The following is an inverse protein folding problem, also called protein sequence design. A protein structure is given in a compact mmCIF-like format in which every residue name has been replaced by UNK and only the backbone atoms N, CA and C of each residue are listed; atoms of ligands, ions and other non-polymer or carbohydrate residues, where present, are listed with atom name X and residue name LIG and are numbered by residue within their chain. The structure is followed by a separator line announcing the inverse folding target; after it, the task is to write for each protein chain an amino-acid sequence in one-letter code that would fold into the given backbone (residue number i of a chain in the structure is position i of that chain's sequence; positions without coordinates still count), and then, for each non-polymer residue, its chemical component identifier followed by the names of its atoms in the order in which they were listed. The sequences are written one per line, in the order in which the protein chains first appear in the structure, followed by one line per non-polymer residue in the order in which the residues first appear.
data_IF_610290164224
#
_entry.id   IF_610290164224
#
_cell.length_a   1.000
_cell.length_b   1.000
_cell.length_c   1.000
_cell.angle_alpha   90.00
_cell.angle_beta   90.00
_cell.angle_gamma   90.00
#
_symmetry.space_group_name_H-M   'P 1'
#
loop_
_entity.id
_entity.type
_entity.pdbx_description
1 polymer ?
#
# COMPACT_ATOMS: atom_id res chain seq x y z
N UNK A 1 -44.31 -28.72 -20.94
CA UNK A 1 -43.83 -27.34 -21.04
C UNK A 1 -44.03 -26.17 -19.92
N UNK A 2 -44.95 -26.18 -19.76
CA UNK A 2 -45.70 -24.71 -18.66
C UNK A 2 -44.59 -24.77 -17.12
N UNK A 3 -44.01 -25.99 -17.23
CA UNK A 3 -43.16 -25.64 -15.63
C UNK A 3 -41.94 -25.20 -15.74
N UNK A 4 -41.25 -25.19 -17.06
CA UNK A 4 -40.04 -24.82 -17.11
C UNK A 4 -39.46 -23.39 -17.23
N UNK A 5 -40.46 -22.52 -16.98
CA UNK A 5 -40.12 -20.94 -17.59
C UNK A 5 -40.66 -20.51 -15.91
N UNK A 6 -41.31 -21.13 -15.41
CA UNK A 6 -41.00 -20.19 -13.74
C UNK A 6 -40.22 -20.18 -13.42
N UNK A 7 -38.96 -21.32 -12.72
CA UNK A 7 -37.84 -21.56 -12.71
C UNK A 7 -36.84 -20.45 -13.27
N UNK A 8 -36.93 -19.64 -14.62
CA UNK A 8 -36.20 -19.39 -15.25
C UNK A 8 -36.10 -17.48 -14.96
N UNK A 9 -37.71 -17.55 -14.62
CA UNK A 9 -38.01 -15.70 -13.67
C UNK A 9 -37.44 -16.00 -12.84
N UNK A 10 -37.54 -16.88 -11.90
CA UNK A 10 -36.72 -16.37 -10.44
C UNK A 10 -35.51 -16.46 -10.13
N UNK A 11 -34.85 -16.98 -11.21
CA UNK A 11 -33.29 -16.76 -10.88
C UNK A 11 -32.72 -15.54 -11.52
N UNK A 12 -33.61 -14.88 -12.44
CA UNK A 12 -33.29 -13.30 -13.14
C UNK A 12 -34.06 -12.39 -11.85
N UNK A 13 -34.72 -12.62 -11.00
CA UNK A 13 -35.14 -11.76 -9.82
C UNK A 13 -34.18 -11.71 -8.91
N UNK A 14 -32.87 -12.55 -8.64
CA UNK A 14 -31.98 -12.75 -7.48
C UNK A 14 -31.19 -12.06 -8.03
N UNK A 15 -30.72 -11.93 -9.89
CA UNK A 15 -29.72 -11.16 -10.12
C UNK A 15 -29.58 -9.44 -10.40
N UNK A 16 -30.88 -8.83 -9.59
CA UNK A 16 -31.00 -7.61 -9.24
C UNK A 16 -30.49 -6.98 -8.42
N UNK A 17 -29.14 -6.99 -8.81
CA UNK A 17 -28.47 -5.55 -7.69
C UNK A 17 -28.19 -5.30 -6.66
N UNK A 18 -27.16 -5.86 -6.20
CA UNK A 18 -26.28 -4.95 -5.42
C UNK A 18 -25.78 -3.82 -5.69
N UNK A 19 -26.91 -3.02 -6.27
CA UNK A 19 -25.86 -1.91 -6.39
C UNK A 19 -26.25 -1.07 -4.79
N UNK A 20 -24.99 -1.46 -4.62
CA UNK A 20 -24.72 -1.07 -3.17
C UNK A 20 -24.75 0.65 -3.11
N UNK A 21 -25.58 1.82 -2.92
CA UNK A 21 -26.10 2.79 -2.98
C UNK A 21 -24.48 3.47 -2.52
N UNK A 22 -23.52 4.16 -3.52
CA UNK A 22 -22.06 4.54 -3.21
C UNK A 22 -22.51 5.69 -1.78
N UNK A 23 -21.94 5.13 -0.49
CA UNK A 23 -22.42 6.55 0.48
C UNK A 23 -21.07 7.18 0.71
N UNK A 24 -21.72 8.49 0.80
CA UNK A 24 -20.54 9.98 0.75
C UNK A 24 -20.03 9.72 2.51
N UNK A 25 -18.59 8.91 2.86
CA UNK A 25 -18.21 8.60 4.26
C UNK A 25 -17.86 10.01 4.76
N UNK A 26 -17.72 11.13 3.88
CA UNK A 26 -17.30 12.46 4.33
C UNK A 26 -15.35 12.07 4.41
N UNK A 27 -14.99 13.24 4.35
CA UNK A 27 -13.66 13.15 4.68
C UNK A 27 -12.71 12.06 5.85
N UNK A 28 -12.07 11.34 5.33
CA UNK A 28 -11.72 9.78 6.24
C UNK A 28 -10.31 11.01 7.04
N UNK A 29 -10.41 10.38 8.26
CA UNK A 29 -9.36 10.51 9.16
C UNK A 29 -9.38 12.40 9.41
N UNK A 30 -10.55 12.89 9.73
CA UNK A 30 -10.09 14.02 10.01
C UNK A 30 -9.31 14.93 10.74
N UNK A 31 -9.01 13.90 11.71
CA UNK A 31 -7.57 14.24 12.65
C UNK A 31 -6.03 14.58 12.13
N UNK A 32 -6.00 14.04 10.43
CA UNK A 32 -4.98 14.33 10.15
C UNK A 32 -4.71 15.82 9.02
N UNK A 33 -5.86 16.36 9.29
CA UNK A 33 -6.10 17.80 8.75
C UNK A 33 -4.84 18.69 9.35
N UNK A 34 -4.84 18.46 10.77
CA UNK A 34 -4.05 19.15 11.89
C UNK A 34 -2.10 19.27 11.00
N UNK A 35 -1.94 18.45 10.11
CA UNK A 35 -0.64 18.14 10.65
C UNK A 35 -0.41 17.91 8.91
N UNK A 36 -1.81 17.33 8.03
CA UNK A 36 -0.91 17.50 6.48
C UNK A 36 -2.47 17.88 5.86
N UNK A 37 -1.86 18.62 4.33
CA UNK A 37 -3.27 19.40 3.16
C UNK A 37 -3.43 17.80 2.37
N UNK A 38 -2.33 16.81 2.27
CA UNK A 38 -3.09 15.86 1.51
C UNK A 38 -1.91 15.01 1.27
N UNK A 39 -2.38 13.71 0.68
CA UNK A 39 -1.50 12.50 1.15
C UNK A 39 -2.05 11.76 -0.49
N UNK A 40 -0.78 11.76 -1.19
CA UNK A 40 -0.83 10.18 -2.00
C UNK A 40 -0.75 8.40 -1.31
N UNK A 41 -1.19 7.68 -1.90
CA UNK A 41 -1.29 6.24 -1.31
C UNK A 41 -1.16 6.56 0.45
N UNK A 42 -1.99 5.16 0.64
CA UNK A 42 -2.10 4.78 2.17
C UNK A 42 -2.46 3.35 2.13
N UNK A 43 -1.22 2.83 3.08
CA UNK A 43 -1.15 1.40 3.64
C UNK A 43 -1.25 1.12 4.74
N UNK A 44 -1.71 0.51 5.48
CA UNK A 44 -2.20 0.08 6.38
C UNK A 44 -1.33 -1.26 7.00
N UNK A 45 -0.13 -1.17 8.32
CA UNK A 45 0.55 -2.70 8.25
C UNK A 45 -0.05 -2.87 9.58
N UNK A 46 -0.43 -4.05 10.11
CA UNK A 46 -0.94 -4.39 11.43
C UNK A 46 0.57 -4.88 11.70
N UNK A 47 1.13 -4.23 13.30
CA UNK A 47 2.34 -4.26 13.75
C UNK A 47 1.94 -4.89 15.90
N UNK A 48 2.04 -5.39 16.13
CA UNK A 48 2.32 -5.61 17.64
C UNK A 48 3.64 -5.57 18.57
N UNK A 49 3.23 -4.72 19.46
CA UNK A 49 4.41 -4.60 20.84
C UNK A 49 4.62 -5.90 21.33
N UNK A 50 5.50 -6.17 22.12
CA UNK A 50 5.83 -7.11 23.14
C UNK A 50 5.11 -7.36 24.05
N UNK A 51 4.10 -6.27 24.39
CA UNK A 51 3.02 -6.52 25.64
C UNK A 51 1.73 -7.41 24.32
N UNK A 52 2.05 -7.64 23.26
CA UNK A 52 0.80 -7.98 22.59
C UNK A 52 -0.33 -6.60 22.36
N UNK A 53 0.02 -5.47 22.35
CA UNK A 53 -0.74 -4.42 22.07
C UNK A 53 -1.03 -4.48 20.11
N UNK A 54 -1.66 -4.51 19.40
CA UNK A 54 -1.67 -4.47 18.08
C UNK A 54 -2.07 -2.71 17.88
N UNK A 55 -1.52 -2.25 16.83
CA UNK A 55 -1.73 -1.12 16.24
C UNK A 55 -1.62 -0.94 14.25
N UNK A 56 -1.68 0.15 13.91
CA UNK A 56 -2.27 0.02 12.27
C UNK A 56 -0.47 0.97 12.30
N UNK A 57 0.37 0.55 11.70
CA UNK A 57 1.69 1.41 10.89
C UNK A 57 0.82 2.01 9.63
N UNK A 58 0.34 2.98 9.76
CA UNK A 58 0.25 3.88 8.31
C UNK A 58 1.58 4.61 7.16
N UNK A 59 1.60 3.81 6.07
CA UNK A 59 2.49 4.05 5.48
C UNK A 59 1.90 5.68 4.18
N UNK A 60 2.64 6.38 3.65
CA UNK A 60 2.04 7.18 2.84
C UNK A 60 2.87 7.68 1.86
N UNK A 61 2.66 7.67 0.53
CA UNK A 61 3.52 8.64 -0.48
C UNK A 61 4.27 10.20 -0.28
N UNK A 62 3.37 10.62 -1.91
CA UNK A 62 3.97 12.37 -1.44
C UNK A 62 2.45 12.69 -0.43
N UNK A 63 3.35 13.92 0.75
CA UNK A 63 2.59 13.78 1.40
C UNK A 63 2.83 15.85 1.07
N UNK A 64 1.60 16.39 1.30
CA UNK A 64 1.54 17.62 1.35
C UNK A 64 1.12 18.46 2.60
N UNK A 65 2.23 19.14 2.90
CA UNK A 65 2.41 20.08 3.82
C UNK A 65 2.32 21.36 3.59
N UNK A 66 1.26 22.15 4.54
CA UNK A 66 0.98 23.52 5.00
C UNK A 66 -0.17 23.64 5.73
N UNK A 67 -0.98 25.17 5.63
CA UNK A 67 -1.88 25.53 6.08
C UNK A 67 -2.85 25.77 5.44
N UNK A 68 -4.49 25.19 6.03
CA UNK A 68 -5.26 25.21 4.90
C UNK A 68 -5.83 26.74 5.65
N UNK A 69 -6.72 27.45 4.33
CA UNK A 69 -6.46 29.01 4.76
C UNK A 69 -7.97 29.25 4.33
N UNK A 70 -8.99 28.11 3.96
CA UNK A 70 -10.64 27.81 3.93
C UNK A 70 -10.93 26.42 4.52
N UNK A 71 -12.57 26.61 3.83
CA UNK A 71 -13.02 25.90 4.36
C UNK A 71 -12.75 24.57 3.75
N UNK A 72 -12.61 23.17 4.22
CA UNK A 72 -12.36 21.95 4.03
C UNK A 72 -13.42 21.40 3.87
N UNK A 73 -13.61 20.73 2.36
CA UNK A 73 -15.39 20.20 2.11
C UNK A 73 -14.59 19.01 0.99
N UNK A 74 -15.46 17.88 0.86
CA UNK A 74 -15.04 16.65 0.32
C UNK A 74 -14.41 16.86 -1.46
N UNK A 75 -14.96 18.22 -2.20
CA UNK A 75 -14.74 18.81 -3.31
C UNK A 75 -13.26 19.77 -3.17
N UNK A 76 -12.91 19.86 -2.04
CA UNK A 76 -11.69 20.93 -1.54
C UNK A 76 -10.48 20.13 -2.74
N UNK A 77 -10.24 19.46 -3.47
CA UNK A 77 -9.33 19.05 -4.51
C UNK A 77 -9.57 19.78 -5.76
N UNK A 78 -10.75 20.33 -5.58
CA UNK A 78 -11.14 21.26 -7.04
C UNK A 78 -10.56 22.96 -6.93
N UNK A 79 -10.58 23.54 -5.91
CA UNK A 79 -10.19 24.54 -5.24
C UNK A 79 -8.65 24.69 -4.59
N UNK A 80 -8.42 23.75 -4.65
CA UNK A 80 -7.00 23.15 -3.91
C UNK A 80 -6.06 24.10 -3.41
N UNK A 81 -5.98 25.18 -4.43
CA UNK A 81 -4.68 26.30 -4.60
C UNK A 81 -5.17 27.33 -3.96
N UNK A 82 -6.54 28.16 -3.97
CA UNK A 82 -7.58 28.78 -3.90
C UNK A 82 -7.94 28.66 -1.56
N UNK A 83 -7.41 27.40 -1.36
CA UNK A 83 -7.78 27.06 0.34
C UNK A 83 -6.28 26.63 0.80
N UNK A 84 -5.09 26.79 0.39
CA UNK A 84 -4.03 25.69 0.92
C UNK A 84 -3.05 26.46 0.66
N UNK A 85 -2.01 27.00 1.86
CA UNK A 85 -0.63 27.18 1.38
C UNK A 85 0.47 26.20 1.53
N UNK A 86 0.56 25.71 0.35
CA UNK A 86 1.93 24.51 0.40
C UNK A 86 3.50 25.31 1.01
N UNK A 87 3.53 24.28 1.96
CA UNK A 87 5.16 24.51 1.89
C UNK A 87 6.23 23.49 1.64
N UNK A 88 5.42 22.35 1.82
CA UNK A 88 6.46 20.94 1.26
C UNK A 88 6.01 19.77 0.76
N UNK A 89 6.52 19.02 0.30
CA UNK A 89 6.03 17.47 0.01
C UNK A 89 7.12 16.80 0.18
N UNK A 90 7.56 16.21 1.52
CA UNK A 90 7.66 15.05 1.29
C UNK A 90 8.23 13.55 0.83
N UNK A 91 8.57 13.35 0.42
CA UNK A 91 7.70 11.61 -0.68
C UNK A 91 7.34 10.82 0.08
N UNK A 92 7.11 10.29 1.18
CA UNK A 92 6.74 9.20 2.61
C UNK A 92 6.58 10.18 3.72
N UNK A 93 5.43 9.66 4.48
CA UNK A 93 5.25 9.86 5.56
C UNK A 93 4.79 8.70 6.18
N UNK A 94 4.67 8.13 7.56
CA UNK A 94 4.08 7.78 8.53
C UNK A 94 3.34 7.74 9.83
N UNK A 95 2.39 7.15 9.91
CA UNK A 95 1.14 7.78 11.53
C UNK A 95 0.84 6.14 12.10
N UNK A 96 0.69 6.38 13.04
CA UNK A 96 0.08 5.31 14.02
C UNK A 96 -1.51 5.68 14.28
N UNK A 97 -2.12 4.85 14.65
CA UNK A 97 -3.53 4.56 14.73
C UNK A 97 -3.57 3.21 15.72
N UNK A 98 -4.96 2.86 16.36
CA UNK A 98 -5.38 1.48 17.33
C UNK A 98 -5.77 0.98 15.83
N UNK A 99 -5.89 -0.15 16.22
CA UNK A 99 -7.04 -1.26 15.12
C UNK A 99 -8.08 -0.71 14.59
N UNK A 100 -8.29 -0.47 13.06
CA UNK A 100 -10.07 0.08 13.13
C UNK A 100 -11.26 -0.98 13.28
N UNK A 101 -11.91 -0.16 13.82
CA UNK A 101 -12.99 -0.74 14.10
C UNK A 101 -14.31 0.12 13.60
N UNK A 102 -15.66 -0.63 14.23
CA UNK A 102 -16.87 0.45 13.79
C UNK A 102 -17.41 1.76 14.71
N UNK A 103 -16.15 2.21 15.25
CA UNK A 103 -16.36 3.42 16.17
C UNK A 103 -15.24 4.32 15.42
N UNK A 104 -14.44 3.79 15.14
CA UNK A 104 -12.65 4.55 14.79
C UNK A 104 -12.94 4.64 13.29
N UNK A 105 -13.57 3.87 11.95
CA UNK A 105 -13.37 3.72 10.79
C UNK A 105 -13.11 4.99 10.54
N UNK A 106 -13.81 5.93 10.50
CA UNK A 106 -13.97 7.52 9.94
C UNK A 106 -12.61 8.46 10.77
N UNK A 107 -12.41 8.08 11.74
CA UNK A 107 -11.64 8.86 11.82
C UNK A 107 -10.45 8.16 13.03
N UNK A 108 -9.25 7.74 12.61
CA UNK A 108 -8.54 6.94 13.06
C UNK A 108 -7.42 7.61 14.18
N UNK A 109 -7.78 8.74 14.09
CA UNK A 109 -6.85 9.74 15.65
C UNK A 109 -5.61 9.27 14.71
N UNK A 110 -5.55 9.32 13.61
CA UNK A 110 -3.76 9.27 13.13
C UNK A 110 -2.55 10.16 13.93
N UNK A 111 -1.44 9.76 14.49
CA UNK A 111 -0.61 10.37 15.17
C UNK A 111 0.33 10.07 13.62
N UNK A 112 1.12 11.55 13.63
CA UNK A 112 2.12 11.75 12.72
C UNK A 112 3.46 11.29 13.80
N UNK A 113 4.90 10.91 12.44
CA UNK A 113 5.90 11.14 13.17
C UNK A 113 6.55 12.38 12.52
N UNK A 114 6.95 12.85 13.69
CA UNK A 114 7.27 14.59 13.67
C UNK A 114 8.86 14.88 13.71
N UNK A 115 9.43 16.11 13.02
CA UNK A 115 10.59 16.29 13.82
C UNK A 115 10.85 17.42 14.69
N UNK A 116 11.66 17.64 14.86
CA UNK A 116 11.98 18.78 16.44
C UNK A 116 11.08 20.02 16.31
N UNK A 117 10.70 20.69 15.08
CA UNK A 117 10.07 21.38 14.77
C UNK A 117 8.10 21.10 14.73
N UNK A 118 7.98 20.15 14.85
CA UNK A 118 6.48 19.23 15.15
C UNK A 118 5.89 19.61 13.41
N UNK A 119 6.85 19.55 12.66
CA UNK A 119 6.34 18.90 11.35
C UNK A 119 6.63 17.60 10.79
N UNK A 120 5.69 16.76 10.09
CA UNK A 120 5.72 15.69 9.52
C UNK A 120 6.89 15.28 8.68
N UNK A 121 7.58 14.38 9.46
CA UNK A 121 9.35 13.68 9.06
C UNK A 121 8.78 12.52 7.79
N UNK A 122 9.55 12.63 6.98
CA UNK A 122 10.03 11.49 5.87
C UNK A 122 10.91 10.18 7.18
N UNK A 123 10.51 9.23 6.72
CA UNK A 123 10.53 8.08 7.69
C UNK A 123 11.75 7.34 6.71
N UNK A 124 11.20 7.26 5.48
CA UNK A 124 12.51 6.38 4.89
C UNK A 124 13.37 8.23 3.86
N UNK A 125 14.68 8.37 4.57
CA UNK A 125 15.49 9.33 4.46
C UNK A 125 16.71 9.22 2.65
N UNK A 126 16.94 9.95 2.56
CA UNK A 126 17.90 10.45 1.51
C UNK A 126 19.30 9.99 2.17
N UNK A 127 20.02 9.08 1.53
CA UNK A 127 21.31 8.88 1.42
C UNK A 127 22.35 10.44 1.34
N UNK A 128 23.35 10.84 1.69
CA UNK A 128 23.80 11.83 1.17
C UNK A 128 24.09 12.40 0.33
N UNK A 129 24.19 11.38 -0.76
CA UNK A 129 24.57 11.18 -2.57
C UNK A 129 23.09 11.46 -2.70
N UNK A 130 21.91 11.45 -2.61
CA UNK A 130 20.81 11.41 -3.40
C UNK A 130 20.03 12.58 -3.53
N UNK A 131 19.79 13.21 -4.72
CA UNK A 131 19.18 13.97 -4.76
C UNK A 131 17.65 14.13 -4.79
N UNK A 132 17.13 14.24 -3.61
CA UNK A 132 15.72 14.78 -3.10
C UNK A 132 14.67 15.53 -4.46
N UNK A 133 15.55 15.86 -5.56
CA UNK A 133 14.66 16.91 -6.07
C UNK A 133 14.40 15.86 -7.59
N UNK A 134 15.45 14.81 -7.48
CA UNK A 134 15.30 14.11 -8.81
C UNK A 134 15.11 12.75 -8.47
N UNK A 135 15.00 12.34 -6.96
CA UNK A 135 14.39 11.25 -6.49
C UNK A 135 13.30 10.96 -5.73
N UNK A 136 12.56 10.47 -5.52
CA UNK A 136 11.35 9.89 -4.96
C UNK A 136 11.25 8.70 -4.31
N UNK A 137 11.21 8.54 -2.80
CA UNK A 137 10.93 7.45 -2.14
C UNK A 137 9.56 6.55 -1.97
N UNK A 138 8.91 6.60 -2.41
CA UNK A 138 7.20 6.30 -1.92
C UNK A 138 7.26 4.99 -1.87
N UNK A 139 6.81 5.37 -0.55
CA UNK A 139 6.13 4.07 0.59
C UNK A 139 4.84 3.33 0.20
N UNK A 140 5.31 1.62 -0.25
CA UNK A 140 4.11 0.49 -0.25
C UNK A 140 3.90 -0.09 0.70
N UNK A 141 2.91 -1.17 1.02
CA UNK A 141 3.29 -1.88 1.81
C UNK A 141 4.01 -2.32 2.83
N UNK A 142 4.10 -3.60 3.98
CA UNK A 142 5.09 -3.79 4.69
C UNK A 142 4.25 -4.88 5.75
N UNK A 143 5.41 -5.36 6.56
CA UNK A 143 4.96 -6.42 7.42
C UNK A 143 6.15 -6.35 8.60
N UNK A 144 5.01 -6.67 9.73
CA UNK A 144 6.27 -7.03 10.85
C UNK A 144 6.62 -8.61 11.20
N UNK A 145 7.68 -8.60 11.29
CA UNK A 145 8.18 -10.25 11.57
C UNK A 145 9.08 -10.27 12.49
N UNK A 146 8.51 -11.00 14.04
CA UNK A 146 9.38 -10.72 15.22
C UNK A 146 8.61 -9.71 15.68
N UNK A 147 10.44 -8.92 15.75
CA UNK A 147 10.72 -7.12 16.85
C UNK A 147 10.62 -6.61 15.06
N UNK A 148 10.77 -7.04 14.14
CA UNK A 148 10.86 -5.85 12.84
C UNK A 148 10.15 -6.05 12.33
N UNK A 149 9.66 -4.56 11.98
CA UNK A 149 9.46 -4.03 11.02
C UNK A 149 9.36 -3.79 9.91
N UNK A 150 9.26 -4.29 8.35
CA UNK A 150 9.88 -4.10 6.94
C UNK A 150 8.73 -3.18 6.22
N UNK A 151 9.06 -2.35 5.20
CA UNK A 151 8.59 -1.33 4.43
C UNK A 151 9.04 -1.73 3.20
N UNK A 152 8.30 -2.37 2.54
CA UNK A 152 8.96 -1.77 0.38
C UNK A 152 8.65 -0.73 0.22
N UNK A 153 9.53 0.00 -0.56
CA UNK A 153 9.55 0.84 -1.26
C UNK A 153 9.39 1.34 -2.42
N UNK A 154 8.66 1.96 -3.52
CA UNK A 154 9.80 2.82 -4.66
C UNK A 154 10.96 3.66 -4.98
N UNK A 155 11.52 3.42 -5.83
CA UNK A 155 12.99 4.14 -6.14
C UNK A 155 12.04 4.96 -7.14
N UNK A 156 11.95 5.93 -7.33
CA UNK A 156 11.29 6.76 -8.74
C UNK A 156 12.12 7.79 -8.63
N UNK A 157 12.43 7.82 -10.11
CA UNK A 157 13.35 9.00 -10.52
C UNK A 157 12.47 9.80 -11.30
N UNK A 158 12.37 11.20 -10.86
CA UNK A 158 11.43 12.32 -11.06
C UNK A 158 12.51 13.10 -11.80
N UNK A 159 11.19 13.67 -13.00
CA UNK A 159 12.09 14.48 -14.15
C UNK A 159 10.42 15.43 -14.48
N UNK A 160 10.83 16.65 -14.88
CA UNK A 160 9.80 17.65 -14.67
C UNK A 160 8.48 17.09 -15.42
N UNK A 161 8.51 16.27 -16.07
CA UNK A 161 6.80 15.56 -17.06
C UNK A 161 6.81 14.03 -16.58
N UNK A 162 7.88 13.63 -16.11
CA UNK A 162 7.87 11.92 -16.54
C UNK A 162 8.44 11.51 -15.09
N UNK A 163 8.14 10.42 -15.04
CA UNK A 163 8.43 9.84 -13.40
C UNK A 163 9.01 7.95 -14.00
N UNK A 164 10.30 7.94 -13.50
CA UNK A 164 10.79 6.17 -14.05
C UNK A 164 11.15 5.67 -12.62
N UNK A 165 10.20 4.53 -12.17
CA UNK A 165 10.73 3.66 -11.62
C UNK A 165 11.82 2.84 -11.70
N UNK A 166 13.16 3.38 -10.80
CA UNK A 166 13.88 2.29 -10.61
C UNK A 166 14.46 1.17 -10.05
N UNK A 167 13.40 0.54 -9.42
CA UNK A 167 12.89 -0.74 -8.89
C UNK A 167 12.71 -0.93 -7.97
N UNK A 168 12.84 -1.80 -6.77
CA UNK A 168 12.14 -1.48 -5.50
C UNK A 168 13.19 -1.77 -4.45
N UNK A 169 13.24 -1.28 -3.18
CA UNK A 169 14.03 -1.18 -1.85
C UNK A 169 13.29 -0.95 -0.32
N UNK A 170 13.63 -1.76 0.67
CA UNK A 170 13.55 -2.31 1.95
C UNK A 170 13.86 -1.22 2.62
N UNK A 171 12.91 -1.03 3.27
CA UNK A 171 13.14 -0.55 4.64
C UNK A 171 13.22 -0.98 6.05
N UNK A 172 13.65 -1.55 7.55
CA UNK A 172 13.40 -1.63 8.22
C UNK A 172 13.50 -0.71 9.41
N UNK A 173 12.41 -1.60 10.72
CA UNK A 173 12.31 -0.72 12.04
C UNK A 173 12.52 -1.98 13.15
N UNK A 174 13.69 -1.79 13.92
CA UNK A 174 13.60 -2.87 14.64
C UNK A 174 12.87 -2.17 16.35
N UNK A 175 11.76 -2.68 16.42
CA UNK A 175 11.16 -2.45 17.60
C UNK A 175 11.72 -2.40 19.07
N UNK A 176 12.06 -1.30 20.12
CA UNK A 176 12.10 -1.43 21.15
C UNK A 176 11.04 -2.06 22.07
N UNK A 177 11.24 -2.38 23.22
CA UNK A 177 10.46 -3.21 24.25
C UNK A 177 9.41 -1.98 24.35
N UNK A 178 9.51 -0.63 24.47
CA UNK A 178 9.01 0.41 24.81
C UNK A 178 9.21 1.44 23.92
N UNK A 179 8.53 1.91 23.44
CA UNK A 179 8.75 2.61 22.07
C UNK A 179 7.44 3.68 22.08
N UNK A 180 7.25 4.86 21.31
CA UNK A 180 6.61 5.84 20.97
C UNK A 180 6.42 6.60 19.34
N UNK A 181 6.07 6.80 18.89
CA UNK A 181 5.61 7.15 17.83
C UNK A 181 6.99 7.85 17.02
N UNK A 182 7.46 8.84 18.06
CA UNK A 182 8.54 9.06 18.05
C UNK A 182 10.09 8.91 18.04
N UNK A 183 9.90 7.31 18.29
CA UNK A 183 10.69 6.70 18.57
C UNK A 183 11.05 5.47 17.11
N UNK A 184 10.01 5.56 16.28
CA UNK A 184 10.04 4.67 14.93
C UNK A 184 11.30 5.43 14.30
N UNK A 185 11.97 4.69 14.16
CA UNK A 185 13.55 5.14 13.45
C UNK A 185 14.26 3.80 12.27
N UNK A 186 12.96 3.91 10.61
CA UNK A 186 13.20 3.09 9.82
C UNK A 186 14.82 3.32 8.99
N UNK A 187 15.39 2.39 8.85
CA UNK A 187 16.83 1.82 8.50
C UNK A 187 16.56 1.31 6.62
N UNK A 188 17.30 2.23 5.62
CA UNK A 188 16.97 1.63 4.35
C UNK A 188 18.02 0.30 4.13
N UNK A 189 17.73 -0.81 3.36
CA UNK A 189 18.86 -1.95 3.44
C UNK A 189 19.41 -1.82 2.29
N UNK A 190 20.11 -0.96 1.87
CA UNK A 190 20.69 0.04 0.70
C UNK A 190 21.32 -1.21 -0.60
N UNK A 191 21.93 -2.14 0.32
CA UNK A 191 21.94 -3.71 -0.32
C UNK A 191 20.60 -4.28 -1.07
N UNK A 192 19.78 -4.04 -0.66
CA UNK A 192 18.26 -4.28 -1.41
C UNK A 192 18.24 -3.60 -2.13
N UNK A 193 17.84 -4.29 -3.62
CA UNK A 193 17.85 -3.52 -4.75
C UNK A 193 17.10 -4.93 -5.94
N UNK A 194 16.00 -4.66 -6.07
CA UNK A 194 15.04 -5.17 -7.16
C UNK A 194 14.62 -4.64 -8.33
N UNK A 195 15.25 -4.92 -9.52
CA UNK A 195 14.97 -4.10 -10.84
C UNK A 195 13.78 -4.53 -11.46
N UNK A 196 13.32 -3.46 -11.95
CA UNK A 196 12.53 -4.01 -13.03
C UNK A 196 11.11 -4.67 -12.36
N UNK A 197 10.89 -4.42 -11.16
CA UNK A 197 9.64 -5.03 -10.57
C UNK A 197 9.40 -4.25 -9.01
N UNK A 198 7.74 -3.68 -9.23
CA UNK A 198 7.51 -2.94 -7.91
C UNK A 198 7.04 -4.03 -6.97
N UNK A 199 7.78 -4.38 -5.99
CA UNK A 199 7.35 -5.46 -4.72
C UNK A 199 6.40 -4.29 -3.66
N UNK A 200 5.67 -5.07 -3.05
CA UNK A 200 4.77 -4.11 -1.80
C UNK A 200 3.51 -3.94 -2.01
N UNK A 201 2.71 -3.71 -3.08
CA UNK A 201 1.48 -3.36 -3.09
C UNK A 201 0.73 -4.09 -2.24
N UNK A 202 0.86 -5.21 -2.00
CA UNK A 202 0.30 -5.98 -0.44
C UNK A 202 0.97 -7.21 -0.49
N UNK A 203 1.17 -7.11 1.31
CA UNK A 203 2.45 -7.73 1.90
C UNK A 203 1.95 -8.70 2.96
N UNK A 204 1.90 -10.16 2.97
CA UNK A 204 1.21 -11.21 4.04
C UNK A 204 1.85 -11.95 4.28
N UNK A 205 1.90 -12.60 5.53
CA UNK A 205 2.96 -13.60 5.94
C UNK A 205 2.25 -14.83 6.02
N UNK A 206 2.60 -16.25 5.70
CA UNK A 206 1.42 -17.22 5.74
C UNK A 206 2.68 -18.59 5.95
N UNK A 207 2.51 -19.31 7.13
CA UNK A 207 3.48 -20.07 7.90
C UNK A 207 5.37 -19.57 7.36
N UNK A 208 5.85 -19.86 6.77
CA UNK A 208 7.44 -19.33 7.15
C UNK A 208 7.60 -18.24 5.65
N UNK A 209 6.68 -17.75 5.00
CA UNK A 209 7.03 -17.75 3.37
C UNK A 209 6.39 -16.33 3.73
N UNK A 210 6.86 -15.72 3.15
CA UNK A 210 5.91 -14.13 3.28
C UNK A 210 5.81 -14.23 1.54
N UNK A 211 4.37 -14.03 1.03
CA UNK A 211 3.89 -13.56 -0.10
C UNK A 211 3.81 -12.20 -0.45
N UNK A 212 4.26 -11.45 -1.16
CA UNK A 212 4.15 -10.40 -1.97
C UNK A 212 2.94 -10.05 -3.38
N UNK A 213 2.36 -9.12 -3.25
CA UNK A 213 1.53 -8.64 -4.79
C UNK A 213 2.66 -7.73 -5.27
N UNK A 214 2.89 -7.86 -6.37
CA UNK A 214 3.67 -7.10 -7.44
C UNK A 214 3.31 -6.41 -8.32
N UNK A 215 3.87 -5.62 -9.01
CA UNK A 215 4.00 -5.02 -10.62
C UNK A 215 5.53 -5.60 -11.06
N UNK A 216 4.87 -5.88 -12.31
CA UNK A 216 6.00 -6.02 -13.49
C UNK A 216 5.38 -5.09 -14.59
N UNK A 217 6.75 -4.87 -15.46
CA UNK A 217 6.72 -3.67 -16.33
C UNK A 217 5.56 -4.44 -17.95
N UNK A 218 4.82 -3.78 -17.96
CA UNK A 218 3.75 -3.78 -19.53
C UNK A 218 4.37 -3.33 -20.69
N UNK A 219 5.32 -2.14 -21.01
CA UNK A 219 5.57 -1.82 -22.67
C UNK A 219 7.15 -0.82 -22.64
N UNK A 220 7.60 -1.50 -21.50
CA UNK A 220 9.19 -0.73 -21.53
C UNK A 220 8.84 0.33 -20.45
N UNK A 221 8.02 0.86 -19.94
CA UNK A 221 7.71 2.16 -19.10
C UNK A 221 6.85 2.03 -17.94
N UNK A 222 5.58 1.17 -17.97
CA UNK A 222 4.40 1.18 -17.33
C UNK A 222 4.71 -0.34 -16.70
N UNK A 223 4.13 0.01 -15.03
CA UNK A 223 3.96 -1.25 -14.39
C UNK A 223 2.55 -1.80 -14.57
N UNK A 224 1.62 -2.04 -15.13
CA UNK A 224 0.55 -2.62 -15.15
C UNK A 224 0.22 -3.68 -15.12
N UNK A 225 1.23 -4.29 -15.04
CA UNK A 225 0.66 -5.93 -14.73
C UNK A 225 0.61 -6.65 -13.57
N UNK A 226 0.07 -7.33 -12.21
CA UNK A 226 -0.31 -7.71 -11.40
C UNK A 226 0.51 -9.15 -11.78
N UNK A 227 1.69 -9.29 -10.64
CA UNK A 227 2.55 -10.63 -10.55
C UNK A 227 2.59 -10.78 -9.26
N UNK A 228 3.62 -12.00 -8.33
CA UNK A 228 3.66 -12.24 -7.52
C UNK A 228 4.97 -12.93 -7.05
N UNK A 229 5.27 -12.30 -5.83
CA UNK A 229 6.41 -12.93 -5.07
C UNK A 229 6.52 -13.57 -3.79
N UNK A 230 7.45 -14.57 -3.65
CA UNK A 230 7.52 -14.92 -2.08
C UNK A 230 9.33 -15.40 -1.74
N UNK A 231 8.85 -14.97 -0.57
CA UNK A 231 10.16 -14.77 0.03
C UNK A 231 10.19 -15.93 1.71
N UNK A 232 11.35 -16.79 2.05
CA UNK A 232 11.18 -16.91 3.53
C UNK A 232 10.91 -15.67 4.69
N UNK A 233 10.11 -15.78 5.34
CA UNK A 233 10.60 -15.19 6.08
C UNK A 233 11.90 -14.50 6.72
N UNK A 234 12.60 -15.64 7.10
CA UNK A 234 14.14 -15.15 7.76
C UNK A 234 14.91 -14.47 6.37
N UNK A 235 14.54 -15.01 5.19
CA UNK A 235 14.92 -14.59 4.07
C UNK A 235 14.75 -13.31 3.13
N UNK A 236 14.10 -12.06 4.60
CA UNK A 236 13.14 -10.95 3.75
C UNK A 236 14.46 -10.07 3.47
N UNK A 237 15.66 -9.64 3.83
CA UNK A 237 16.74 -8.57 3.11
C UNK A 237 17.44 -9.07 2.37
N UNK A 238 17.05 -10.42 1.46
CA UNK A 238 17.91 -10.72 0.88
C UNK A 238 17.31 -10.88 -0.59
N UNK A 239 17.64 -9.67 -1.41
CA UNK A 239 17.09 -10.14 -2.96
C UNK A 239 17.19 -10.89 -3.60
N UNK A 240 18.03 -11.95 -3.45
CA UNK A 240 18.69 -12.78 -3.72
C UNK A 240 17.74 -14.72 -3.61
N UNK A 241 17.25 -14.19 -2.59
CA UNK A 241 16.12 -15.32 -1.93
C UNK A 241 14.91 -15.33 -2.63
N UNK A 242 14.25 -14.56 -2.94
CA UNK A 242 12.75 -13.79 -3.23
C UNK A 242 12.66 -15.17 -4.81
N UNK A 243 11.41 -15.68 -4.70
CA UNK A 243 10.78 -16.56 -5.81
C UNK A 243 9.73 -15.60 -6.75
N UNK A 244 9.63 -15.94 -7.87
CA UNK A 244 8.43 -15.13 -8.59
C UNK A 244 7.54 -15.96 -9.33
N UNK A 245 6.13 -16.19 -9.26
CA UNK A 245 5.13 -16.94 -9.72
C UNK A 245 5.38 -16.72 -11.33
N UNK A 246 5.77 -17.70 -12.04
CA UNK A 246 5.34 -17.23 -13.47
C UNK A 246 4.25 -17.86 -14.44
N UNK A 247 4.15 -17.48 -15.32
CA UNK A 247 2.71 -17.59 -16.36
C UNK A 247 2.26 -19.12 -16.49
N UNK A 248 3.45 -20.05 -16.13
CA UNK A 248 2.73 -21.59 -15.73
C UNK A 248 2.37 -21.96 -14.28
N UNK A 249 2.32 -21.20 -13.54
CA UNK A 249 2.26 -21.72 -12.10
C UNK A 249 3.00 -21.71 -11.46
N UNK A 250 4.37 -21.64 -11.51
CA UNK A 250 5.06 -22.01 -10.94
C UNK A 250 6.54 -21.34 -10.50
N UNK A 251 7.20 -21.72 -9.21
CA UNK A 251 7.72 -20.75 -8.49
C UNK A 251 9.56 -20.69 -8.54
N UNK A 252 9.63 -19.46 -9.36
CA UNK A 252 10.85 -19.38 -10.17
C UNK A 252 11.98 -18.66 -9.60
N UNK A 253 13.39 -18.25 -9.62
CA UNK A 253 14.55 -17.25 -9.02
C UNK A 253 14.39 -15.80 -10.51
N UNK A 254 13.50 -15.77 -11.54
CA UNK A 254 13.77 -15.20 -12.73
C UNK A 254 12.45 -15.42 -13.19
N UNK A 255 11.87 -14.14 -13.76
CA UNK A 255 10.93 -13.98 -14.98
C UNK A 255 9.56 -14.18 -14.11
N UNK A 256 9.16 -13.11 -13.55
CA UNK A 256 8.03 -13.03 -12.90
C UNK A 256 6.51 -13.12 -14.37
N UNK A 257 5.51 -13.63 -13.46
CA UNK A 257 4.27 -13.81 -14.57
C UNK A 257 3.71 -12.52 -14.69
N UNK A 258 2.97 -12.28 -15.51
CA UNK A 258 2.10 -11.18 -16.04
C UNK A 258 0.65 -11.45 -16.33
N UNK A 259 -0.10 -11.66 -15.19
CA UNK A 259 -1.64 -11.94 -14.89
C UNK A 259 -2.59 -10.86 -15.03
N UNK A 260 -2.49 -10.02 -14.59
CA UNK A 260 -3.77 -8.91 -14.97
C UNK A 260 -2.91 -7.51 -15.39
N UNK A 261 -3.35 -7.02 -16.98
CA UNK A 261 -2.70 -6.38 -17.14
C UNK A 261 -3.64 -4.65 -16.94
N UNK A 262 -4.56 -4.37 -16.60
CA UNK A 262 -5.06 -3.73 -16.28
C UNK A 262 -5.58 -2.90 -15.22
N UNK A 263 -4.35 -3.15 -14.10
CA UNK A 263 -4.44 -1.86 -12.81
C UNK A 263 -4.40 -0.94 -13.29
N UNK A 264 -4.97 -0.15 -12.41
CA UNK A 264 -4.72 1.35 -11.94
C UNK A 264 -4.34 1.47 -10.49
N UNK A 265 -3.21 1.79 -10.28
CA UNK A 265 -2.56 2.55 -8.99
C UNK A 265 -1.92 0.78 -8.55
N UNK A 266 -2.16 0.99 -7.02
CA UNK A 266 -1.99 -0.25 -5.77
C UNK A 266 -3.05 -0.90 -6.11
N UNK A 267 -2.37 -2.21 -5.84
CA UNK A 267 -3.81 -3.56 -5.78
C UNK A 267 -3.51 -3.99 -4.08
N UNK A 268 -4.59 -3.92 -3.28
CA UNK A 268 -4.89 -4.68 -1.87
C UNK A 268 -4.61 -6.45 -1.64
N UNK A 269 -3.97 -6.89 -0.96
CA UNK A 269 -4.02 -8.07 -0.78
C UNK A 269 -4.24 -8.54 0.68
N UNK A 270 -4.99 -8.97 1.14
CA UNK A 270 -5.57 -10.05 2.19
C UNK A 270 -5.22 -11.81 2.48
N UNK A 271 -5.51 -12.36 3.23
CA UNK A 271 -5.98 -13.45 3.57
C UNK A 271 -7.46 -13.74 4.69
N UNK A 272 -8.11 -14.67 4.28
CA UNK A 272 -9.22 -15.01 5.16
C UNK A 272 -8.85 -16.35 5.76
N UNK A 273 -8.74 -16.32 7.06
CA UNK A 273 -8.01 -17.68 7.75
C UNK A 273 -8.96 -18.28 8.24
N UNK A 274 -10.07 -18.42 8.06
CA UNK A 274 -11.42 -19.05 8.17
C UNK A 274 -11.77 -19.61 6.71
N UNK A 275 -11.98 -19.33 5.92
CA UNK A 275 -12.25 -19.71 4.49
C UNK A 275 -10.75 -20.22 4.12
N UNK A 276 -9.41 -19.63 4.49
CA UNK A 276 -8.41 -20.05 3.58
C UNK A 276 -8.43 -19.73 2.17
N UNK A 277 -8.54 -18.58 1.98
CA UNK A 277 -8.90 -17.66 0.71
C UNK A 277 -8.02 -16.69 0.53
N UNK A 278 -7.20 -16.31 -0.10
CA UNK A 278 -6.70 -15.13 -0.46
C UNK A 278 -7.34 -14.30 -1.44
N UNK A 279 -7.37 -13.04 -1.66
CA UNK A 279 -8.32 -11.69 -2.02
C UNK A 279 -7.16 -10.85 -2.77
N UNK A 280 -7.91 -10.61 -3.63
CA UNK A 280 -7.03 -9.17 -3.85
C UNK A 280 -8.32 -8.19 -4.71
N UNK A 281 -8.16 -7.25 -4.07
CA UNK A 281 -8.67 -6.06 -5.06
C UNK A 281 -7.85 -5.24 -5.60
N UNK A 282 -8.31 -4.43 -6.55
CA UNK A 282 -7.70 -3.58 -7.51
C UNK A 282 -9.09 -2.56 -8.16
N UNK A 283 -8.17 -1.46 -8.72
CA UNK A 283 -9.11 -0.48 -9.48
C UNK A 283 -8.47 -0.90 -11.04
N UNK A 284 -9.72 -1.24 -12.04
CA UNK A 284 -9.51 -1.86 -13.77
C UNK A 284 -9.19 -0.52 -13.70
N UNK A 285 -8.16 0.15 -15.01
CA UNK A 285 -7.88 1.27 -15.80
C UNK A 285 -9.08 0.94 -16.68
N UNK A 286 -9.21 -0.20 -17.10
CA UNK A 286 -10.20 -0.67 -18.57
C UNK A 286 -11.55 -0.16 -18.38
N UNK A 287 -12.14 -0.63 -17.24
CA UNK A 287 -13.25 -0.96 -16.97
C UNK A 287 -13.83 0.08 -15.86
N UNK A 288 -13.06 1.08 -15.22
CA UNK A 288 -13.20 2.19 -14.18
C UNK A 288 -13.62 1.52 -12.97
N UNK A 289 -13.64 0.15 -13.17
CA UNK A 289 -14.43 -0.61 -11.69
C UNK A 289 -13.83 -1.39 -10.88
N UNK A 290 -13.56 -1.61 -9.81
CA UNK A 290 -12.92 -2.28 -8.30
C UNK A 290 -13.24 -3.52 -8.63
N UNK A 291 -12.40 -4.47 -9.01
CA UNK A 291 -12.74 -5.90 -9.14
C UNK A 291 -11.83 -6.87 -7.97
N UNK A 292 -12.40 -7.87 -7.67
CA UNK A 292 -12.09 -8.82 -6.57
C UNK A 292 -11.64 -10.35 -7.01
N UNK A 293 -10.53 -10.56 -7.32
CA UNK A 293 -9.72 -12.11 -7.63
C UNK A 293 -9.78 -12.81 -6.18
N UNK A 294 -10.65 -14.17 -5.67
CA UNK A 294 -10.63 -14.62 -5.18
C UNK A 294 -9.76 -16.01 -5.42
N UNK A 295 -8.48 -16.30 -4.50
CA UNK A 295 -8.38 -18.04 -4.97
C UNK A 295 -7.82 -18.77 -3.54
N UNK A 296 -7.40 -20.12 -3.34
CA UNK A 296 -7.03 -20.57 -2.62
C UNK A 296 -5.50 -20.98 -2.00
N UNK A 297 -5.08 -20.88 -3.23
CA UNK A 297 -3.48 -20.99 -2.95
C UNK A 297 -2.81 -20.54 -4.49
N UNK A 298 -1.51 -19.70 -4.24
CA UNK A 298 -0.58 -20.19 -5.02
C UNK A 298 -0.25 -21.58 -5.15
N UNK A 299 -0.33 -21.88 -6.26
CA UNK A 299 0.33 -23.29 -6.27
C UNK A 299 1.64 -23.41 -6.39
N UNK A 300 2.18 -24.87 -6.40
CA UNK A 300 3.51 -24.68 -6.56
C UNK A 300 3.90 -25.62 -7.78
#
# INVERSE_FOLDING_TARGET
MKKIILCFIYLFAVSNSFCQTVTNEDIFATSRLKYVLGQDGVTPIEIENKQGKKMLLWTFGDTILGEWTGEITTDATMNFNDITKMNAMPPNAIALSSIINNENYKDPQLKFLLNSSGTVKQFIEYTKDENPFALRLWADDGIQIGNKTYVYYMIIKSSQSDFSILGTGLASWEMPDKWEIKDIDFKRKLDFKIKDIILGDGVIKKGKYVYILSRSEKDGKTFGYLSFAKVKAKDIENPLKYRYLNSKGKWTKKNSGKFFGDICGEASLSYNQKTKKFRIVYMSLKDQKIKMIVFDNFKN
#
